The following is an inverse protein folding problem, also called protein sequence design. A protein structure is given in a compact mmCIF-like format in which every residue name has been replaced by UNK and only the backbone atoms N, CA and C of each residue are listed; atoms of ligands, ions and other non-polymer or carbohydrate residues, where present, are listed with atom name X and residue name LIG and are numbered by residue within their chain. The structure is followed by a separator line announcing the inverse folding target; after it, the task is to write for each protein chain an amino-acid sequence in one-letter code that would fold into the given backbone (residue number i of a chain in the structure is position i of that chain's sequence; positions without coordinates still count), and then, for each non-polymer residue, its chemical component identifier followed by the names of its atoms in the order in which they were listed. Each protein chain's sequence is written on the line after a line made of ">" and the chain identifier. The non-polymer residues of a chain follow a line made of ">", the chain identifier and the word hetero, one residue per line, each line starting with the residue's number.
data_IF_566754858059
#
_entry.id   IF_566754858059
#
_cell.length_a   1.000
_cell.length_b   1.000
_cell.length_c   1.000
_cell.angle_alpha   90.00
_cell.angle_beta   90.00
_cell.angle_gamma   90.00
#
_symmetry.space_group_name_H-M   'P 1'
#
loop_
_entity.id
_entity.type
_entity.pdbx_description
1 polymer ?
#
# COMPACT_ATOMS: atom_id res chain seq x y z
N UNK A 1 -23.93 46.41 -33.05
CA UNK A 1 -23.30 47.56 -34.57
C UNK A 1 -22.71 48.31 -34.05
N UNK A 2 -21.44 48.75 -34.80
CA UNK A 2 -20.95 49.88 -34.47
C UNK A 2 -19.11 49.77 -34.84
N UNK A 3 -19.82 49.60 -35.78
CA UNK A 3 -17.50 49.80 -36.08
C UNK A 3 -16.84 50.99 -36.74
N UNK A 4 -16.01 51.66 -36.33
CA UNK A 4 -15.00 52.12 -37.17
C UNK A 4 -13.94 53.11 -36.21
N UNK A 5 -12.98 53.38 -36.50
CA UNK A 5 -12.01 54.43 -35.90
C UNK A 5 -11.64 55.58 -36.35
N UNK A 6 -11.19 56.31 -35.80
CA UNK A 6 -10.78 57.35 -36.24
C UNK A 6 -9.84 58.12 -35.26
N UNK A 7 -7.93 58.14 -35.87
CA UNK A 7 -7.43 59.08 -35.39
C UNK A 7 -7.33 60.39 -35.34
N UNK A 8 -6.83 61.25 -34.19
CA UNK A 8 -5.82 62.68 -34.53
C UNK A 8 -4.56 62.75 -33.97
N UNK A 9 -3.91 63.56 -34.92
CA UNK A 9 -2.42 63.80 -34.56
C UNK A 9 -2.37 64.69 -34.24
N UNK A 10 -0.98 65.59 -33.22
CA UNK A 10 -0.23 66.44 -33.48
C UNK A 10 0.31 66.68 -31.79
N UNK A 11 1.09 67.51 -31.44
CA UNK A 11 2.63 68.44 -32.23
C UNK A 11 3.57 67.85 -31.39
N UNK A 12 4.68 68.42 -31.71
CA UNK A 12 6.23 69.09 -31.24
C UNK A 12 6.49 68.41 -29.63
N UNK A 13 8.00 68.94 -29.18
CA UNK A 13 8.82 69.83 -29.93
C UNK A 13 10.45 69.00 -29.26
N UNK A 14 11.23 68.71 -29.66
CA UNK A 14 12.81 69.60 -30.52
C UNK A 14 13.45 70.14 -29.39
N UNK A 15 14.56 69.18 -29.53
CA UNK A 15 16.30 70.03 -29.17
C UNK A 15 16.96 68.51 -29.44
N UNK A 16 17.57 68.19 -30.65
CA UNK A 16 19.26 68.91 -31.21
C UNK A 16 19.92 69.44 -29.52
N UNK A 17 21.69 68.86 -29.67
CA UNK A 17 22.58 69.25 -30.47
C UNK A 17 23.40 68.29 -30.34
N UNK A 18 24.05 67.59 -31.27
CA UNK A 18 25.46 67.39 -32.02
C UNK A 18 26.49 67.60 -30.75
N UNK A 19 27.57 66.55 -31.40
CA UNK A 19 28.52 66.08 -32.46
C UNK A 19 30.13 66.05 -31.93
N UNK A 20 30.49 65.12 -32.75
CA UNK A 20 31.67 65.04 -32.82
C UNK A 20 32.68 63.39 -32.29
N UNK A 21 32.66 62.21 -33.31
CA UNK A 21 33.82 62.05 -34.33
C UNK A 21 34.90 62.22 -33.60
N UNK A 22 35.94 60.77 -33.69
CA UNK A 22 36.74 60.32 -34.56
C UNK A 22 37.10 59.12 -34.35
N UNK A 23 36.75 58.02 -35.50
CA UNK A 23 37.70 57.17 -36.49
C UNK A 23 38.71 56.10 -35.37
N UNK A 24 38.51 55.05 -35.66
CA UNK A 24 39.62 53.63 -36.10
C UNK A 24 40.76 52.76 -34.99
N UNK A 25 40.43 51.55 -35.05
CA UNK A 25 41.25 50.62 -34.64
C UNK A 25 41.82 50.39 -33.69
N UNK A 26 41.27 49.22 -32.96
CA UNK A 26 42.18 48.05 -32.79
C UNK A 26 41.21 46.76 -32.49
N UNK A 27 41.64 45.89 -33.46
CA UNK A 27 40.94 44.73 -33.70
C UNK A 27 41.69 43.67 -32.28
N UNK A 28 40.56 43.12 -31.39
CA UNK A 28 40.85 42.19 -30.62
C UNK A 28 39.48 40.87 -30.32
N UNK A 29 39.53 39.87 -30.94
CA UNK A 29 38.80 38.69 -30.95
C UNK A 29 38.99 37.83 -29.61
N UNK A 30 38.39 38.30 -28.77
CA UNK A 30 39.09 37.32 -27.57
C UNK A 30 37.29 37.96 -26.34
N UNK A 31 36.02 37.93 -26.94
CA UNK A 31 35.55 37.84 -26.08
C UNK A 31 33.36 38.10 -26.37
N UNK A 32 33.21 36.56 -26.99
CA UNK A 32 31.86 36.16 -26.46
C UNK A 32 31.58 34.90 -25.73
N UNK A 33 31.65 35.48 -24.10
CA UNK A 33 31.13 34.61 -24.19
C UNK A 33 29.80 34.93 -23.99
N UNK A 34 29.00 34.47 -24.35
CA UNK A 34 27.50 34.35 -24.54
C UNK A 34 27.19 33.61 -23.42
N UNK A 35 26.45 34.93 -22.22
CA UNK A 35 25.38 34.53 -21.21
C UNK A 35 24.15 34.07 -22.04
N UNK A 36 24.14 33.41 -22.29
CA UNK A 36 23.14 31.89 -22.71
C UNK A 36 22.76 31.70 -21.19
N UNK A 37 22.10 32.42 -19.94
CA UNK A 37 20.79 32.03 -19.40
C UNK A 37 20.14 31.01 -19.33
N UNK A 38 20.60 29.64 -18.90
CA UNK A 38 19.73 28.69 -19.27
C UNK A 38 18.09 28.87 -19.08
N UNK A 39 17.29 28.97 -19.74
CA UNK A 39 16.46 28.94 -19.43
C UNK A 39 15.89 27.18 -18.66
N UNK A 40 15.58 27.42 -17.51
CA UNK A 40 15.09 26.33 -16.82
C UNK A 40 14.02 25.47 -17.35
N UNK A 41 13.85 24.83 -17.96
CA UNK A 41 13.08 24.44 -18.61
C UNK A 41 12.46 23.20 -17.49
N UNK A 42 11.03 23.45 -17.11
CA UNK A 42 10.43 22.94 -16.51
C UNK A 42 10.23 21.71 -16.27
N UNK A 43 10.46 20.73 -15.25
CA UNK A 43 10.68 19.52 -15.63
C UNK A 43 8.79 18.53 -15.88
N UNK A 44 8.91 18.58 -17.18
CA UNK A 44 7.06 17.98 -16.94
C UNK A 44 6.29 17.10 -16.22
N UNK A 45 7.15 16.08 -15.04
CA UNK A 45 7.33 15.31 -14.01
C UNK A 45 7.33 15.93 -12.48
N UNK A 46 7.30 17.37 -12.80
CA UNK A 46 7.37 18.25 -11.58
C UNK A 46 8.48 17.64 -10.59
N UNK A 47 9.08 17.66 -9.15
CA UNK A 47 9.93 17.39 -8.30
C UNK A 47 9.20 15.72 -8.01
N UNK A 48 10.60 14.93 -8.80
CA UNK A 48 10.48 13.12 -8.30
C UNK A 48 11.43 13.46 -6.81
N UNK A 49 11.51 13.07 -5.98
CA UNK A 49 12.27 12.88 -4.25
C UNK A 49 13.07 12.05 -4.62
N UNK A 50 14.30 12.62 -4.55
CA UNK A 50 15.35 11.52 -4.69
C UNK A 50 15.53 11.68 -6.48
N UNK A 51 15.58 12.03 -7.42
CA UNK A 51 15.76 12.69 -8.56
C UNK A 51 16.12 14.00 -9.15
N UNK A 52 17.49 14.49 -8.65
CA UNK A 52 18.00 15.82 -8.87
C UNK A 52 17.95 15.92 -10.21
N UNK A 53 17.39 17.51 -10.75
CA UNK A 53 17.76 17.76 -12.13
C UNK A 53 19.02 17.83 -12.41
N UNK A 54 19.80 17.80 -11.79
CA UNK A 54 21.49 17.22 -11.88
C UNK A 54 21.94 16.04 -12.96
N UNK A 55 21.22 14.77 -11.88
CA UNK A 55 21.14 13.40 -12.32
C UNK A 55 20.32 13.37 -13.46
N UNK A 56 19.09 14.01 -13.38
CA UNK A 56 18.64 13.80 -14.83
C UNK A 56 19.31 14.57 -16.62
N UNK A 57 20.03 15.87 -15.94
CA UNK A 57 20.76 15.85 -16.83
C UNK A 57 22.03 15.68 -17.68
N UNK A 58 22.84 15.25 -16.29
CA UNK A 58 23.90 14.47 -16.46
C UNK A 58 23.87 12.70 -17.00
N UNK A 59 22.12 12.26 -16.94
CA UNK A 59 21.76 10.92 -17.66
C UNK A 59 21.84 11.61 -19.25
N UNK A 60 20.72 12.50 -19.51
CA UNK A 60 20.56 13.34 -20.85
C UNK A 60 21.64 13.35 -21.26
N UNK A 61 22.57 13.98 -21.21
CA UNK A 61 24.06 14.31 -21.68
C UNK A 61 24.61 13.11 -21.79
N UNK A 62 25.33 12.21 -21.25
CA UNK A 62 25.67 10.99 -21.26
C UNK A 62 25.03 9.78 -22.30
N UNK A 63 22.75 10.28 -22.44
CA UNK A 63 22.82 9.25 -23.47
C UNK A 63 22.82 9.99 -24.66
N UNK A 64 23.19 11.33 -25.11
CA UNK A 64 23.62 11.85 -26.48
C UNK A 64 24.96 11.95 -26.88
N UNK A 65 25.47 11.85 -25.68
CA UNK A 65 26.93 11.81 -26.04
C UNK A 65 27.55 10.15 -26.36
N UNK A 66 27.10 9.25 -25.57
CA UNK A 66 27.21 7.80 -25.79
C UNK A 66 26.72 6.95 -27.42
N UNK A 67 25.48 7.94 -27.67
CA UNK A 67 24.87 7.16 -28.66
C UNK A 67 25.15 8.55 -29.88
N UNK A 68 25.57 9.62 -29.91
CA UNK A 68 25.98 10.63 -30.62
C UNK A 68 27.04 11.12 -31.48
N UNK A 69 28.57 10.06 -30.83
CA UNK A 69 29.64 9.94 -31.52
C UNK A 69 29.79 9.84 -32.53
N UNK A 70 29.71 10.23 -33.74
CA UNK A 70 30.44 9.26 -34.64
C UNK A 70 32.01 9.21 -34.65
N UNK A 71 32.35 8.15 -34.21
CA UNK A 71 33.76 7.87 -33.88
C UNK A 71 33.87 6.77 -35.39
N UNK A 72 35.15 7.11 -35.65
CA UNK A 72 35.72 6.42 -36.61
C UNK A 72 36.15 5.26 -36.36
N UNK A 73 36.31 3.89 -37.61
CA UNK A 73 36.44 2.71 -37.31
C UNK A 73 38.16 2.53 -37.10
N UNK A 74 38.53 2.46 -35.96
CA UNK A 74 39.39 1.61 -35.63
C UNK A 74 39.00 1.26 -33.95
N UNK A 75 39.70 -0.07 -33.18
CA UNK A 75 39.74 -0.28 -32.22
C UNK A 75 38.28 -0.60 -31.67
N UNK A 76 37.70 -1.87 -32.06
CA UNK A 76 35.92 -2.65 -31.35
C UNK A 76 36.70 -3.38 -30.37
N UNK A 77 37.19 -2.49 -28.99
CA UNK A 77 37.68 -3.04 -27.32
C UNK A 77 36.46 -3.13 -26.84
N UNK A 78 36.24 -4.23 -26.67
CA UNK A 78 34.97 -4.92 -26.02
C UNK A 78 34.82 -4.64 -24.54
N UNK A 79 34.21 -2.99 -24.14
CA UNK A 79 33.67 -2.54 -23.44
C UNK A 79 32.57 -2.93 -23.06
N UNK A 80 32.29 -4.28 -22.01
CA UNK A 80 31.23 -4.73 -21.53
C UNK A 80 30.35 -3.17 -20.80
N UNK A 81 29.75 -3.01 -21.09
CA UNK A 81 28.91 -1.62 -20.90
C UNK A 81 27.93 -2.67 -19.55
N UNK A 82 28.96 -1.75 -18.64
CA UNK A 82 28.84 -1.96 -17.06
C UNK A 82 27.12 -1.69 -16.81
N UNK A 83 25.81 -2.34 -16.11
CA UNK A 83 24.77 -2.20 -16.47
C UNK A 83 24.81 -0.54 -15.48
N UNK A 84 24.41 0.52 -16.36
CA UNK A 84 24.53 1.77 -15.86
C UNK A 84 23.17 2.53 -14.58
N UNK A 85 23.93 1.96 -13.22
CA UNK A 85 22.85 2.57 -12.60
C UNK A 85 21.94 3.34 -12.26
N UNK A 86 21.97 4.54 -12.76
CA UNK A 86 21.68 5.65 -13.23
C UNK A 86 20.30 6.32 -12.78
N UNK A 87 19.51 4.84 -12.80
CA UNK A 87 18.19 5.32 -12.98
C UNK A 87 17.82 3.94 -12.04
N UNK A 88 18.93 3.29 -11.41
CA UNK A 88 18.06 2.27 -10.14
C UNK A 88 16.92 3.17 -9.22
N UNK A 89 17.32 4.31 -8.56
CA UNK A 89 17.51 4.88 -7.75
C UNK A 89 15.28 5.19 -8.00
N UNK A 90 16.01 5.46 -9.22
CA UNK A 90 13.88 5.89 -10.42
C UNK A 90 13.29 4.94 -9.99
N UNK A 91 13.84 3.69 -10.52
CA UNK A 91 13.26 2.32 -10.80
C UNK A 91 12.83 1.88 -9.24
N UNK A 92 13.49 1.78 -8.27
CA UNK A 92 13.49 1.99 -6.71
C UNK A 92 12.32 2.35 -6.23
N UNK A 93 12.32 3.71 -6.67
CA UNK A 93 11.02 4.73 -6.09
C UNK A 93 9.88 4.13 -7.15
N UNK A 94 9.80 3.92 -8.23
CA UNK A 94 8.77 3.43 -8.95
C UNK A 94 8.27 1.93 -8.51
N UNK A 95 9.16 0.92 -8.30
CA UNK A 95 8.88 -0.06 -7.50
C UNK A 95 7.86 0.11 -5.97
N UNK A 96 8.46 0.89 -5.30
CA UNK A 96 7.30 0.98 -4.12
C UNK A 96 6.20 1.84 -4.40
N UNK A 97 6.27 2.70 -5.22
CA UNK A 97 5.07 3.69 -5.42
C UNK A 97 3.98 2.49 -6.14
N UNK A 98 4.51 1.83 -7.00
CA UNK A 98 3.62 0.71 -7.63
C UNK A 98 3.16 -0.11 -6.51
N UNK A 99 3.63 -0.76 -5.26
CA UNK A 99 3.52 -1.47 -4.45
C UNK A 99 2.69 -0.77 -3.58
N UNK A 100 2.62 0.32 -3.01
CA UNK A 100 1.65 1.17 -1.98
C UNK A 100 0.37 1.41 -2.99
N UNK A 101 0.49 2.31 -4.25
CA UNK A 101 -0.86 2.22 -4.91
C UNK A 101 -1.66 0.94 -4.64
N UNK A 102 -0.77 -0.30 -5.08
CA UNK A 102 -1.65 -1.65 -4.92
C UNK A 102 -1.94 -1.80 -3.70
N UNK A 103 -1.24 -1.79 -2.68
CA UNK A 103 -2.32 -1.42 -1.31
C UNK A 103 -2.64 -0.98 -0.98
N UNK A 104 -3.56 0.16 -1.25
CA UNK A 104 -3.99 1.25 -0.87
C UNK A 104 -5.48 0.55 -1.78
N UNK A 105 -5.17 0.22 -3.02
CA UNK A 105 -6.46 -0.11 -4.14
C UNK A 105 -6.97 -1.43 -3.40
N UNK A 106 -6.13 -2.59 -2.66
CA UNK A 106 -6.57 -3.48 -2.06
C UNK A 106 -7.29 -3.73 -1.14
N UNK A 107 -7.42 -2.49 -0.18
CA UNK A 107 -7.65 -2.34 1.36
C UNK A 107 -8.97 -2.14 0.77
N UNK A 108 -9.24 -0.39 0.13
CA UNK A 108 -10.22 0.02 -0.76
C UNK A 108 -11.32 -0.90 -1.30
N UNK A 109 -10.85 -2.25 -1.89
CA UNK A 109 -11.38 -3.27 -2.35
C UNK A 109 -12.23 -3.92 -1.83
N UNK A 110 -11.13 -4.73 -0.30
CA UNK A 110 -11.52 -5.33 0.22
C UNK A 110 -12.52 -5.09 0.96
N UNK A 111 -12.48 -3.25 1.75
CA UNK A 111 -13.10 -2.53 2.59
C UNK A 111 -14.20 -2.06 2.43
N UNK A 112 -14.14 -1.43 1.12
CA UNK A 112 -15.13 -0.27 0.99
C UNK A 112 -16.08 -0.93 -0.66
N UNK A 113 -15.25 -1.57 -1.44
CA UNK A 113 -15.99 -1.79 -2.43
C UNK A 113 -16.73 -3.20 -2.39
N UNK A 114 -15.88 -3.49 -1.50
CA UNK A 114 -16.49 -5.53 -0.78
C UNK A 114 -17.03 -5.16 0.37
N UNK A 115 -17.58 -3.82 0.79
CA UNK A 115 -18.11 -4.26 2.35
C UNK A 115 -19.06 -5.02 2.58
N UNK A 116 -20.49 -4.86 1.12
CA UNK A 116 -21.46 -5.43 2.02
C UNK A 116 -21.51 -6.65 2.06
N UNK A 117 -21.05 -7.50 0.87
CA UNK A 117 -20.47 -8.65 0.81
C UNK A 117 -19.55 -10.25 1.95
N UNK A 118 -18.35 -8.78 2.27
CA UNK A 118 -17.24 -9.14 2.93
C UNK A 118 -17.15 -7.84 4.74
N UNK A 119 -16.68 -7.38 5.07
CA UNK A 119 -16.82 -7.03 6.18
C UNK A 119 -17.54 -6.50 6.60
N UNK A 120 -18.61 -6.04 6.03
CA UNK A 120 -20.24 -5.73 6.12
C UNK A 120 -21.34 -6.92 6.63
N UNK A 121 -20.75 -7.88 5.78
CA UNK A 121 -21.91 -9.04 5.41
C UNK A 121 -21.53 -10.71 6.09
N UNK A 122 -20.18 -10.72 6.38
CA UNK A 122 -19.72 -11.70 6.42
C UNK A 122 -20.19 -12.45 8.26
N UNK A 123 -20.39 -13.21 8.55
CA UNK A 123 -21.26 -13.87 9.97
C UNK A 123 -22.26 -13.05 10.74
N UNK A 124 -22.72 -11.91 10.25
CA UNK A 124 -23.58 -10.92 10.57
C UNK A 124 -24.70 -12.13 11.16
N UNK A 125 -25.42 -12.02 12.26
CA UNK A 125 -26.17 -12.77 12.42
C UNK A 125 -26.09 -14.34 12.84
N UNK A 126 -24.91 -14.57 12.53
CA UNK A 126 -24.72 -15.94 12.75
C UNK A 126 -23.82 -16.74 11.65
N UNK A 127 -22.61 -17.92 11.97
CA UNK A 127 -21.88 -18.38 10.67
C UNK A 127 -22.58 -18.91 9.85
N UNK A 128 -23.25 -19.78 9.99
CA UNK A 128 -24.76 -20.63 9.18
C UNK A 128 -25.26 -19.92 8.06
N UNK A 129 -25.46 -18.97 8.41
CA UNK A 129 -26.52 -18.03 7.81
C UNK A 129 -25.78 -16.82 6.68
N UNK A 130 -24.38 -16.70 7.34
CA UNK A 130 -23.65 -15.18 6.39
C UNK A 130 -22.46 -16.30 5.78
N UNK A 131 -22.41 -17.06 5.24
CA UNK A 131 -21.31 -17.50 5.12
C UNK A 131 -20.35 -16.28 4.18
N UNK A 132 -19.28 -17.23 3.48
CA UNK A 132 -18.25 -16.02 2.85
C UNK A 132 -18.53 -16.25 1.18
N UNK A 133 -19.44 -16.97 0.86
CA UNK A 133 -19.70 -16.82 -0.28
C UNK A 133 -20.16 -16.24 -1.28
N UNK A 134 -20.50 -15.31 -1.44
CA UNK A 134 -20.81 -14.13 -1.67
C UNK A 134 -19.61 -13.28 -1.82
N UNK A 135 -18.23 -13.22 -1.04
CA UNK A 135 -17.69 -12.11 -0.80
C UNK A 135 -16.55 -13.32 -1.70
N UNK A 136 -16.61 -14.40 -1.73
CA UNK A 136 -15.77 -15.36 -2.78
C UNK A 136 -16.38 -14.83 -3.86
N UNK A 137 -17.25 -14.52 -4.67
CA UNK A 137 -17.73 -14.89 -5.73
C UNK A 137 -17.57 -13.59 -6.71
N UNK A 138 -17.45 -12.60 -5.45
CA UNK A 138 -17.30 -10.62 -6.07
C UNK A 138 -15.42 -10.72 -5.72
N UNK A 139 -15.05 -11.41 -5.10
CA UNK A 139 -13.77 -11.50 -5.10
C UNK A 139 -12.96 -11.96 -6.82
N UNK A 140 -13.27 -13.18 -6.79
CA UNK A 140 -13.12 -13.86 -7.92
C UNK A 140 -13.27 -13.65 -9.47
N UNK A 141 -14.71 -11.98 -9.43
CA UNK A 141 -14.69 -11.40 -10.46
C UNK A 141 -13.98 -9.74 -10.43
N UNK A 142 -13.26 -9.65 -9.81
CA UNK A 142 -12.79 -8.50 -9.23
C UNK A 142 -11.11 -9.24 -9.56
N UNK A 143 -10.95 -9.88 -9.20
CA UNK A 143 -9.20 -11.21 -9.38
C UNK A 143 -9.36 -11.04 -11.12
N UNK A 144 -10.54 -11.63 -11.69
CA UNK A 144 -10.24 -11.30 -13.24
C UNK A 144 -10.22 -10.44 -13.90
N UNK A 145 -11.25 -9.47 -13.37
CA UNK A 145 -11.01 -7.89 -14.02
C UNK A 145 -9.63 -7.17 -13.82
N UNK A 146 -9.27 -7.44 -12.82
CA UNK A 146 -8.18 -6.67 -11.95
C UNK A 146 -6.72 -7.76 -12.75
N UNK A 147 -6.60 -8.66 -13.49
CA UNK A 147 -5.59 -9.53 -14.47
C UNK A 147 -5.70 -8.72 -15.91
N UNK A 148 -6.98 -8.84 -16.27
CA UNK A 148 -7.31 -8.32 -17.39
C UNK A 148 -7.07 -6.59 -17.88
N UNK A 149 -7.05 -5.88 -16.93
CA UNK A 149 -7.26 -4.37 -17.33
C UNK A 149 -5.21 -4.29 -16.90
N UNK A 150 -4.54 -5.07 -15.91
CA UNK A 150 -3.18 -4.24 -15.65
C UNK A 150 -2.50 -4.93 -16.59
N UNK A 151 -1.27 -4.26 -16.77
CA UNK A 151 0.04 -4.76 -17.53
C UNK A 151 0.55 -6.33 -16.78
N UNK A 152 1.47 -6.75 -17.17
CA UNK A 152 1.74 -8.20 -16.74
C UNK A 152 2.46 -8.64 -15.35
N UNK A 153 3.59 -7.17 -15.63
CA UNK A 153 4.36 -6.93 -14.47
C UNK A 153 3.70 -5.94 -13.23
N UNK A 154 2.54 -5.92 -13.20
CA UNK A 154 2.11 -5.50 -12.32
C UNK A 154 0.83 -6.33 -11.14
N UNK A 155 0.33 -7.24 -12.09
CA UNK A 155 -0.45 -8.54 -11.71
C UNK A 155 -0.24 -9.01 -10.67
N UNK A 156 1.29 -9.45 -10.09
CA UNK A 156 1.51 -10.33 -9.59
C UNK A 156 1.34 -9.27 -7.81
N UNK A 157 2.14 -8.14 -8.07
CA UNK A 157 2.02 -7.45 -6.72
C UNK A 157 0.18 -7.12 -6.28
N UNK A 158 0.24 -6.74 -7.33
CA UNK A 158 -1.53 -6.21 -7.59
C UNK A 158 -2.69 -7.77 -6.68
N UNK A 159 -2.33 -8.37 -7.00
CA UNK A 159 -3.19 -9.83 -7.09
C UNK A 159 -2.54 -10.13 -5.22
N UNK A 160 -1.15 -9.91 -5.19
CA UNK A 160 -0.54 -10.33 -3.63
C UNK A 160 -1.08 -9.54 -3.09
N UNK A 161 -1.36 -8.38 -2.87
CA UNK A 161 -2.19 -7.15 -2.42
C UNK A 161 -3.40 -7.12 -1.50
N UNK A 162 -3.99 -7.56 -2.66
CA UNK A 162 -5.25 -8.51 -2.74
C UNK A 162 -5.89 -9.33 -1.68
N UNK A 163 -4.69 -10.08 -1.93
CA UNK A 163 -4.66 -11.64 -0.88
C UNK A 163 -4.47 -10.73 0.42
N UNK A 164 -3.41 -10.30 0.93
CA UNK A 164 -3.00 -9.64 2.19
C UNK A 164 -3.71 -8.98 3.05
N UNK A 165 -4.54 -8.41 2.00
CA UNK A 165 -6.02 -7.44 2.61
C UNK A 165 -7.14 -7.89 2.64
N UNK A 166 -7.53 -9.48 1.75
CA UNK A 166 -8.35 -10.08 1.89
C UNK A 166 -8.23 -11.29 3.58
N UNK A 167 -6.63 -11.41 3.95
CA UNK A 167 -6.86 -11.94 4.96
C UNK A 167 -7.14 -11.52 6.16
N UNK A 168 -6.86 -10.11 5.86
CA UNK A 168 -7.00 -9.10 7.43
C UNK A 168 -7.88 -8.67 6.78
N UNK A 169 -9.22 -8.64 6.32
CA UNK A 169 -10.38 -8.07 6.27
C UNK A 169 -11.10 -9.21 7.25
N UNK A 170 -10.93 -10.92 6.83
CA UNK A 170 -11.45 -11.80 7.49
C UNK A 170 -10.69 -11.80 8.83
N UNK A 171 -9.84 -11.41 9.67
CA UNK A 171 -9.15 -11.31 10.55
C UNK A 171 -9.73 -10.19 11.46
N UNK A 172 -10.49 -8.95 10.72
CA UNK A 172 -11.11 -8.30 11.18
C UNK A 172 -12.75 -8.57 11.50
N UNK A 173 -13.11 -9.08 10.70
CA UNK A 173 -14.38 -9.64 10.94
C UNK A 173 -14.74 -10.85 12.01
N UNK A 174 -13.42 -11.37 12.47
CA UNK A 174 -13.52 -12.18 13.37
C UNK A 174 -13.20 -11.88 14.74
N UNK A 175 -12.18 -11.10 15.09
CA UNK A 175 -11.63 -9.84 16.29
C UNK A 175 -12.11 -8.66 15.95
N UNK A 176 -12.66 -7.72 15.28
CA UNK A 176 -13.25 -6.36 15.28
C UNK A 176 -14.46 -6.53 14.83
N UNK A 177 -15.26 -7.60 14.48
CA UNK A 177 -16.58 -7.56 13.90
C UNK A 177 -17.53 -6.69 14.15
N UNK A 178 -17.63 -6.20 16.01
CA UNK A 178 -18.65 -5.60 16.33
C UNK A 178 -19.34 -6.97 16.73
N UNK A 179 -20.60 -6.56 17.81
CA UNK A 179 -21.76 -7.24 18.11
C UNK A 179 -22.22 -7.87 17.61
N UNK A 180 -22.81 -7.79 16.04
CA UNK A 180 -23.51 -8.34 15.39
C UNK A 180 -23.08 -10.13 15.05
N UNK A 181 -21.98 -10.05 15.66
CA UNK A 181 -21.14 -11.41 15.51
C UNK A 181 -20.91 -12.05 16.78
N UNK A 182 -21.22 -13.14 17.16
CA UNK A 182 -21.18 -14.00 18.12
C UNK A 182 -20.34 -15.75 17.08
N UNK A 183 -19.81 -15.97 17.64
CA UNK A 183 -19.10 -17.59 17.43
C UNK A 183 -19.07 -18.45 18.39
N UNK A 184 -19.80 -19.54 18.37
CA UNK A 184 -19.33 -20.89 19.05
C UNK A 184 -18.51 -21.88 18.53
N UNK A 185 -17.82 -22.65 19.72
CA UNK A 185 -17.27 -23.96 19.32
C UNK A 185 -17.70 -24.88 18.15
N UNK A 186 -19.02 -24.88 17.52
CA UNK A 186 -19.50 -25.60 16.43
C UNK A 186 -19.32 -25.18 15.15
N UNK A 187 -19.38 -23.56 15.19
CA UNK A 187 -18.73 -23.22 13.96
C UNK A 187 -17.50 -23.09 13.55
N UNK A 188 -16.44 -23.89 14.27
CA UNK A 188 -15.19 -23.48 14.05
C UNK A 188 -15.22 -24.17 12.81
N UNK A 189 -15.81 -25.25 12.59
CA UNK A 189 -15.66 -25.87 11.49
C UNK A 189 -15.85 -25.29 10.17
N UNK A 190 -17.27 -24.84 10.07
CA UNK A 190 -17.66 -23.68 9.21
C UNK A 190 -16.49 -22.60 8.72
N UNK A 191 -16.21 -21.58 9.67
CA UNK A 191 -15.12 -20.62 10.03
C UNK A 191 -13.98 -20.97 9.11
N UNK A 192 -13.50 -22.54 9.37
CA UNK A 192 -12.34 -23.13 8.94
C UNK A 192 -12.00 -23.28 7.67
N UNK A 193 -13.43 -24.11 7.15
CA UNK A 193 -13.72 -24.16 5.54
C UNK A 193 -13.83 -23.10 4.45
N UNK A 194 -14.38 -22.05 5.58
CA UNK A 194 -14.21 -20.58 4.58
C UNK A 194 -12.93 -20.30 4.57
N UNK A 195 -12.12 -19.79 5.72
CA UNK A 195 -10.82 -19.34 5.15
C UNK A 195 -10.41 -20.53 4.60
N UNK A 196 -10.00 -21.62 4.50
CA UNK A 196 -9.46 -22.76 3.01
C UNK A 196 -10.50 -22.15 1.85
N UNK A 197 -11.46 -21.92 1.75
CA UNK A 197 -12.00 -21.49 0.46
C UNK A 197 -11.43 -20.31 0.19
N UNK A 198 -11.29 -19.54 0.57
CA UNK A 198 -10.47 -17.90 0.47
C UNK A 198 -8.84 -17.97 0.48
N UNK A 199 -8.51 -19.03 0.99
CA UNK A 199 -6.91 -19.37 0.76
C UNK A 199 -6.87 -20.11 -0.82
N UNK A 200 -7.78 -21.02 -0.93
CA UNK A 200 -7.98 -21.46 -2.35
C UNK A 200 -8.11 -20.50 -3.65
N UNK A 201 -8.70 -19.37 -3.40
CA UNK A 201 -9.25 -18.40 -4.12
C UNK A 201 -8.22 -17.46 -4.98
N UNK A 202 -7.08 -16.84 -4.47
CA UNK A 202 -5.65 -16.97 -4.85
C UNK A 202 -4.93 -18.10 -5.54
N UNK A 203 -4.84 -19.14 -5.10
CA UNK A 203 -4.18 -20.44 -5.87
C UNK A 203 -4.74 -20.73 -7.22
N UNK A 204 -5.88 -20.15 -7.12
CA UNK A 204 -6.43 -20.75 -8.87
C UNK A 204 -6.94 -19.31 -9.33
N UNK A 205 -7.15 -18.22 -8.90
CA UNK A 205 -7.23 -16.94 -9.42
C UNK A 205 -5.91 -16.44 -9.61
N UNK A 206 -5.44 -16.47 -8.81
CA UNK A 206 -3.39 -16.55 -8.90
C UNK A 206 -2.91 -17.31 -9.09
N UNK A 207 -3.15 -17.87 -10.43
CA UNK A 207 -2.41 -19.13 -10.79
C UNK A 207 -0.86 -18.31 -11.33
N UNK A 208 -0.10 -18.76 -10.87
CA UNK A 208 1.18 -17.96 -11.79
C UNK A 208 1.29 -16.64 -11.41
N UNK A 209 1.12 -15.99 -10.81
CA UNK A 209 1.15 -14.43 -9.59
C UNK A 209 1.44 -14.78 -8.28
N UNK A 210 0.61 -15.75 -7.75
CA UNK A 210 1.11 -15.70 -6.31
C UNK A 210 1.62 -17.38 -5.85
N UNK A 211 2.71 -17.73 -5.64
CA UNK A 211 2.86 -19.38 -5.55
C UNK A 211 2.35 -19.37 -4.01
N UNK A 212 1.76 -20.82 -4.46
CA UNK A 212 0.99 -21.72 -3.51
C UNK A 212 2.22 -21.31 -1.39
N UNK A 213 3.41 -21.44 -1.78
CA UNK A 213 3.85 -20.73 -0.38
C UNK A 213 3.98 -19.51 0.21
N UNK A 214 3.43 -18.22 -0.67
CA UNK A 214 3.39 -17.27 -0.01
C UNK A 214 1.99 -16.80 0.46
N UNK A 215 0.92 -17.86 -0.29
CA UNK A 215 -0.75 -17.58 -0.02
C UNK A 215 -0.50 -18.61 1.70
N UNK A 216 0.18 -19.53 2.05
CA UNK A 216 0.78 -20.22 3.10
C UNK A 216 1.35 -19.00 4.08
N UNK A 217 2.29 -18.76 3.83
CA UNK A 217 3.05 -18.16 4.76
C UNK A 217 2.54 -16.91 5.40
N UNK A 218 1.23 -15.76 3.86
CA UNK A 218 0.45 -15.44 4.76
C UNK A 218 -0.73 -15.05 5.54
N UNK A 219 -1.14 -16.63 5.08
CA UNK A 219 -2.10 -17.13 5.93
C UNK A 219 -1.88 -17.50 7.56
N UNK A 220 -1.06 -17.71 7.68
CA UNK A 220 -0.62 -18.46 9.20
C UNK A 220 -1.18 -18.10 10.01
N UNK A 221 -1.24 -16.25 10.30
CA UNK A 221 -1.86 -15.83 11.05
C UNK A 221 -3.08 -15.83 11.59
N UNK A 222 -4.09 -15.79 10.50
CA UNK A 222 -4.80 -16.40 10.06
C UNK A 222 -5.74 -17.76 10.71
N UNK A 223 -4.91 -18.68 9.99
CA UNK A 223 -4.96 -19.82 10.74
C UNK A 223 -4.68 -20.65 11.88
N UNK A 224 -3.80 -19.70 12.56
CA UNK A 224 -3.62 -19.50 14.04
C UNK A 224 -5.13 -19.18 14.95
N UNK A 225 -5.74 -18.08 14.59
CA UNK A 225 -6.68 -17.34 15.14
C UNK A 225 -8.13 -18.22 14.42
N UNK A 226 -8.17 -18.89 13.66
CA UNK A 226 -9.26 -20.19 13.37
C UNK A 226 -8.62 -21.10 14.28
N UNK A 227 -7.61 -21.56 14.75
CA UNK A 227 -7.41 -22.25 15.26
C UNK A 227 -7.75 -22.53 16.72
N UNK A 228 -7.71 -21.09 17.26
CA UNK A 228 -8.45 -20.80 18.97
C UNK A 228 -9.74 -20.78 18.54
N UNK A 229 -10.53 -20.64 17.50
CA UNK A 229 -12.21 -20.66 17.23
C UNK A 229 -12.21 -22.42 17.54
N UNK A 230 -11.48 -23.26 17.76
CA UNK A 230 -11.66 -24.37 18.45
C UNK A 230 -11.55 -24.93 19.81
N UNK A 231 -11.00 -23.66 20.52
CA UNK A 231 -10.85 -23.98 22.12
C UNK A 231 -12.12 -23.31 22.58
N UNK A 232 -12.52 -24.26 23.46
CA UNK A 232 -13.34 -24.29 24.79
C UNK A 232 -13.42 -22.47 25.74
N UNK A 233 -14.25 -21.79 25.96
CA UNK A 233 -14.13 -21.02 26.77
C UNK A 233 -12.74 -21.17 27.81
N UNK A 234 -13.04 -21.93 28.78
CA UNK A 234 -11.99 -22.43 29.55
C UNK A 234 -10.45 -22.26 29.43
N UNK A 235 -10.30 -23.51 28.03
CA UNK A 235 -8.98 -23.57 27.25
C UNK A 235 -8.68 -21.90 27.08
N UNK A 236 -9.05 -21.12 26.36
CA UNK A 236 -8.72 -19.93 25.80
C UNK A 236 -8.93 -19.05 27.06
N UNK A 237 -9.09 -18.94 28.47
CA UNK A 237 -8.77 -18.23 29.57
C UNK A 237 -7.43 -18.76 29.89
N UNK A 238 -6.86 -19.95 29.86
CA UNK A 238 -6.38 -20.70 30.10
C UNK A 238 -5.22 -20.02 29.34
N UNK A 239 -5.29 -19.80 27.83
CA UNK A 239 -4.11 -19.71 27.10
C UNK A 239 -4.22 -18.29 27.41
N UNK A 240 -5.05 -17.23 27.45
CA UNK A 240 -5.14 -15.88 27.80
C UNK A 240 -3.92 -15.42 29.15
N UNK A 241 -4.29 -16.38 29.71
CA UNK A 241 -3.40 -16.16 30.89
C UNK A 241 -1.51 -16.84 30.98
N UNK A 242 -1.48 -17.86 30.45
CA UNK A 242 -0.66 -18.14 29.96
C UNK A 242 0.60 -16.37 29.16
N UNK A 243 -0.01 -16.27 28.46
CA UNK A 243 0.18 -15.44 27.09
C UNK A 243 0.40 -14.01 27.93
N UNK A 244 -0.51 -13.65 28.60
CA UNK A 244 -0.90 -12.49 29.32
C UNK A 244 0.12 -12.67 30.76
N UNK A 245 0.73 -13.55 31.20
CA UNK A 245 2.16 -13.71 32.26
C UNK A 245 3.38 -13.64 31.50
N UNK A 246 3.72 -14.06 29.76
CA UNK A 246 4.61 -13.97 29.37
C UNK A 246 4.35 -12.39 29.39
N UNK A 247 3.96 -11.55 28.39
CA UNK A 247 4.03 -10.45 27.90
C UNK A 247 3.88 -9.32 29.32
N UNK A 248 3.73 -9.91 30.75
CA UNK A 248 4.15 -8.84 31.69
C UNK A 248 4.93 -9.13 32.71
N UNK A 249 6.31 -9.70 32.01
CA UNK A 249 7.08 -9.84 32.80
C UNK A 249 7.52 -8.54 34.08
N UNK A 250 6.89 -9.27 35.55
CA UNK A 250 6.64 -8.51 36.85
C UNK A 250 5.21 -8.15 37.17
N UNK A 251 4.19 -9.26 37.59
CA UNK A 251 3.53 -8.79 38.62
C UNK A 251 3.07 -9.21 39.71
N UNK A 252 3.17 -9.05 40.93
CA UNK A 252 2.73 -9.77 42.35
C UNK A 252 1.63 -10.62 41.96
N UNK A 253 1.24 -12.03 42.03
CA UNK A 253 0.07 -12.99 42.46
C UNK A 253 -1.64 -12.37 42.81
N UNK A 254 -1.57 -11.00 42.69
CA UNK A 254 -2.92 -10.38 43.22
C UNK A 254 -3.19 -9.36 42.71
N UNK A 255 -2.36 -8.69 41.50
CA UNK A 255 -3.31 -7.61 40.46
C UNK A 255 -3.68 -7.66 39.23
N UNK A 256 -4.89 -7.60 39.43
CA UNK A 256 -5.12 -7.28 38.33
C UNK A 256 -4.56 -7.34 36.55
N UNK A 257 -5.43 -8.53 35.34
CA UNK A 257 -4.77 -8.71 34.34
C UNK A 257 -5.30 -7.46 33.71
N UNK A 258 -3.97 -6.57 32.86
CA UNK A 258 -3.79 -5.40 32.72
C UNK A 258 -4.67 -5.58 31.00
N UNK A 259 -5.22 -4.82 31.04
CA UNK A 259 -5.83 -4.77 29.07
C UNK A 259 -4.61 -5.04 28.22
N UNK A 260 -4.70 -5.79 27.30
CA UNK A 260 -3.45 -5.78 26.84
C UNK A 260 -3.40 -5.01 25.61
N UNK A 261 -2.17 -3.97 25.48
CA UNK A 261 -2.00 -3.15 23.72
C UNK A 261 -2.62 -3.72 22.75
N UNK A 262 -3.12 -3.05 21.79
CA UNK A 262 -3.72 -3.36 20.36
C UNK A 262 -2.16 -3.48 19.53
N UNK A 263 -1.59 -4.16 19.79
CA UNK A 263 -0.32 -4.44 18.74
C UNK A 263 -0.30 -4.13 16.76
N UNK A 264 -1.42 -4.31 16.43
CA UNK A 264 -2.16 -4.19 15.40
C UNK A 264 -1.79 -5.99 14.18
N UNK A 265 -1.51 -6.47 15.39
CA UNK A 265 -0.62 -8.37 15.25
C UNK A 265 -1.42 -9.21 15.36
N UNK A 266 -1.51 -9.91 14.59
CA UNK A 266 -2.72 -10.86 14.65
C UNK A 266 -1.48 -12.40 15.04
N UNK A 267 -2.00 -12.77 16.10
CA UNK A 267 -1.19 -14.35 16.24
C UNK A 267 -1.69 -14.90 17.17
N UNK A 268 -1.84 -16.27 17.02
CA UNK A 268 -2.48 -17.48 18.44
C UNK A 268 -1.79 -17.06 19.65
N UNK A 269 -0.86 -16.66 19.78
CA UNK A 269 -0.27 -16.73 21.64
C UNK A 269 -0.64 -14.92 21.52
N UNK A 270 -0.74 -13.93 20.52
CA UNK A 270 -0.44 -12.90 21.70
C UNK A 270 -2.23 -12.36 22.41
N UNK A 271 -1.78 -11.73 23.11
CA UNK A 271 -2.87 -11.65 24.25
C UNK A 271 -4.03 -11.11 24.22
N UNK A 272 -4.11 -9.73 23.30
CA UNK A 272 -5.23 -9.15 22.52
C UNK A 272 -6.19 -9.64 21.74
N UNK A 273 -5.40 -10.74 21.28
CA UNK A 273 -6.28 -11.36 19.98
C UNK A 273 -6.68 -12.66 20.86
N UNK A 274 -5.83 -13.23 21.17
CA UNK A 274 -6.77 -13.88 22.59
C UNK A 274 -8.49 -13.57 23.56
N UNK A 275 -7.90 -12.45 23.68
CA UNK A 275 -8.98 -11.98 24.48
C UNK A 275 -10.04 -11.10 23.18
N UNK A 276 -10.13 -11.04 21.92
CA UNK A 276 -10.71 -10.67 20.73
C UNK A 276 -12.02 -12.00 20.88
N UNK A 277 -10.84 -12.57 20.97
CA UNK A 277 -11.78 -14.42 20.88
C UNK A 277 -12.82 -14.46 21.91
N UNK A 278 -12.46 -14.57 22.63
CA UNK A 278 -12.81 -14.38 23.97
C UNK A 278 -14.20 -13.49 23.88
N UNK A 279 -13.64 -11.91 23.80
CA UNK A 279 -15.14 -10.99 22.87
C UNK A 279 -16.44 -11.37 22.32
N UNK A 280 -15.86 -12.30 21.18
CA UNK A 280 -16.58 -12.75 20.21
C UNK A 280 -17.37 -13.93 20.81
N UNK A 281 -16.72 -15.01 21.54
CA UNK A 281 -17.11 -15.90 22.31
C UNK A 281 -18.94 -15.81 22.42
N UNK A 282 -19.56 -16.86 22.03
CA UNK A 282 -20.88 -16.89 22.34
C UNK A 282 -20.86 -18.19 23.84
N UNK A 283 -20.56 -17.78 24.93
CA UNK A 283 -20.18 -18.91 25.99
C UNK A 283 -20.36 -17.89 27.28
N UNK A 284 -21.46 -18.36 28.12
CA UNK A 284 -21.17 -18.19 29.59
C UNK A 284 -20.15 -18.23 30.79
N UNK A 285 -19.06 -18.97 30.04
CA UNK A 285 -17.98 -18.81 31.13
C UNK A 285 -17.13 -17.85 30.60
N UNK A 286 -17.12 -17.47 28.93
CA UNK A 286 -16.29 -16.82 28.90
C UNK A 286 -16.61 -14.95 29.14
N UNK A 287 -18.37 -15.05 29.07
CA UNK A 287 -19.06 -13.93 29.70
C UNK A 287 -18.26 -13.64 30.93
N UNK A 288 -18.88 -14.56 31.78
CA UNK A 288 -18.21 -14.34 33.38
C UNK A 288 -16.67 -14.36 33.66
N UNK A 289 -16.07 -14.47 32.59
CA UNK A 289 -14.35 -14.37 32.96
C UNK A 289 -13.98 -12.64 32.37
N UNK A 290 -14.69 -12.70 31.60
CA UNK A 290 -14.52 -10.78 31.39
C UNK A 290 -15.09 -9.81 32.16
N UNK A 291 -16.23 -10.10 32.51
CA UNK A 291 -17.30 -9.26 33.45
C UNK A 291 -16.47 -9.25 34.64
N UNK A 292 -15.65 -10.81 35.10
CA UNK A 292 -14.81 -10.60 36.59
C UNK A 292 -13.87 -10.34 36.85
N UNK A 293 -12.70 -10.54 35.21
CA UNK A 293 -11.53 -10.06 34.84
C UNK A 293 -11.49 -8.15 34.55
N UNK A 294 -12.38 -8.08 34.05
CA UNK A 294 -12.36 -6.65 33.69
C UNK A 294 -13.64 -5.37 34.34
N UNK A 295 -14.29 -6.14 35.30
CA UNK A 295 -15.06 -5.38 35.86
C UNK A 295 -16.13 -4.60 34.86
N UNK A 296 -16.65 -5.25 33.64
CA UNK A 296 -17.33 -4.49 33.21
C UNK A 296 -18.63 -3.98 33.19
N UNK A 297 -19.21 -2.80 32.99
CA UNK A 297 -20.45 -2.33 34.06
C UNK A 297 -21.63 -3.06 32.95
N UNK A 298 -22.87 -3.81 34.17
CA UNK A 298 -23.88 -3.81 33.89
C UNK A 298 -24.64 -3.13 32.59
N UNK A 299 -24.68 -3.77 31.62
CA UNK A 299 -25.94 -3.31 30.55
C UNK A 299 -27.13 -2.70 31.20
N UNK A 300 -27.28 -1.41 31.24
CA UNK A 300 -28.08 -0.39 31.51
C UNK A 300 -29.83 -0.98 30.93
#
# INVERSE_FOLDING_TARGET
>A
MGRLQYQHRSRSDSSFARSSETTAADLDARSLGSTAAAETVECPFGHIDGLSRAELREAAYEVFFSHGGCASPASVSNRQLAPSGRFDRARAAAQSAIVHVAEVAAYRLVFLDSHHSFYGGLYVGGVADARIRPALRALKQNLSLLVSILVDRAQPVAVREVMKASFQGFLIVLLAGGSDRSFTVEDHAMVEEDFRSLKRAFCTRGEGLVSEQVVEAEARAAEGVVALMALTAEQLVEEFGIAAYECTEAVSERQRLPLPPTTRRWSRSEPNTILRVLCHRDDEVASHFLKRTFQLPKRR
#
